data_IF_190054942365
#
_entry.id   IF_190054942365
#
_cell.length_a   1.000
_cell.length_b   1.000
_cell.length_c   1.000
_cell.angle_alpha   90.00
_cell.angle_beta   90.00
_cell.angle_gamma   90.00
#
_symmetry.space_group_name_H-M   'P 1'
#
loop_
_entity.id
_entity.type
_entity.pdbx_description
1 polymer ?
#
# COMPACT_ATOMS: atom_id res chain seq x y z
N UNK A 1 48.82 14.66 54.95
CA UNK A 1 49.22 13.12 54.03
C UNK A 1 47.69 12.70 53.68
N UNK A 2 46.95 12.90 53.00
CA UNK A 2 45.90 12.60 52.76
C UNK A 2 45.97 12.19 50.78
N UNK A 3 45.76 11.11 50.99
CA UNK A 3 45.84 9.65 49.81
C UNK A 3 44.63 9.94 49.26
N UNK A 4 44.05 10.37 48.16
CA UNK A 4 43.22 10.37 47.20
C UNK A 4 43.56 8.89 46.54
N UNK A 5 42.19 8.08 46.33
CA UNK A 5 41.90 7.17 45.80
C UNK A 5 41.48 7.23 44.62
N UNK A 6 41.76 7.23 43.42
CA UNK A 6 41.57 7.42 42.05
C UNK A 6 40.09 5.75 41.79
N UNK A 7 39.44 6.05 41.57
CA UNK A 7 38.42 4.89 40.90
C UNK A 7 38.98 4.21 39.90
N UNK A 8 38.96 3.02 39.56
CA UNK A 8 39.34 2.42 38.81
C UNK A 8 38.08 2.04 37.35
N UNK A 9 38.37 3.26 36.19
CA UNK A 9 37.37 2.68 35.19
C UNK A 9 37.44 1.30 34.66
N UNK A 10 36.22 0.68 35.56
CA UNK A 10 35.84 -0.47 34.49
C UNK A 10 35.57 -0.60 33.46
N UNK A 11 36.74 -1.25 32.07
CA UNK A 11 36.33 -1.32 30.97
C UNK A 11 35.14 -1.97 30.24
N UNK A 12 34.15 -1.56 30.40
CA UNK A 12 32.55 -1.65 30.02
C UNK A 12 33.33 -2.80 28.51
N UNK A 13 32.89 -4.35 28.09
CA UNK A 13 32.62 -4.98 27.46
C UNK A 13 32.19 -4.62 26.38
N UNK A 14 32.24 -4.67 24.87
CA UNK A 14 31.24 -4.05 23.87
C UNK A 14 30.65 -5.69 23.87
N UNK A 15 29.09 -5.42 24.55
CA UNK A 15 28.40 -6.58 24.60
C UNK A 15 28.45 -7.16 23.04
N UNK A 16 28.70 -8.19 22.45
CA UNK A 16 28.18 -9.03 21.64
C UNK A 16 26.66 -8.61 21.04
N UNK A 17 27.33 -7.58 19.90
CA UNK A 17 25.64 -7.52 19.11
C UNK A 17 24.96 -8.86 18.62
N UNK A 18 24.15 -9.53 19.20
CA UNK A 18 23.78 -10.70 18.60
C UNK A 18 23.17 -9.78 17.21
N UNK A 19 23.76 -10.46 16.07
CA UNK A 19 23.66 -10.75 14.64
C UNK A 19 22.07 -11.01 15.00
N UNK A 20 20.85 -10.31 14.05
CA UNK A 20 19.49 -11.03 13.91
C UNK A 20 20.13 -11.90 12.84
N UNK A 21 19.44 -13.25 13.40
CA UNK A 21 19.41 -14.22 12.56
C UNK A 21 18.76 -13.89 11.19
N UNK A 22 19.24 -14.25 9.96
CA UNK A 22 18.09 -13.93 8.70
C UNK A 22 17.06 -14.91 8.53
N UNK A 23 15.86 -13.97 9.35
CA UNK A 23 14.48 -14.63 9.36
C UNK A 23 14.46 -14.76 8.08
N UNK A 24 14.41 -15.80 7.41
CA UNK A 24 13.41 -15.93 6.08
C UNK A 24 12.41 -15.48 5.80
N UNK A 25 11.71 -15.17 5.09
CA UNK A 25 10.34 -15.29 4.65
C UNK A 25 9.28 -16.55 5.39
N UNK A 26 8.74 -16.68 7.03
CA UNK A 26 7.91 -18.19 6.52
C UNK A 26 7.23 -17.83 5.19
N UNK A 27 7.43 -18.54 4.84
CA UNK A 27 6.83 -18.99 3.27
C UNK A 27 5.53 -19.33 3.33
N UNK A 28 4.43 -19.32 4.65
CA UNK A 28 3.63 -19.12 4.81
C UNK A 28 2.81 -17.81 4.60
N UNK A 29 3.46 -16.41 4.78
CA UNK A 29 3.04 -15.18 4.75
C UNK A 29 3.16 -14.59 3.32
N UNK A 30 4.54 -15.31 2.20
CA UNK A 30 4.45 -15.12 0.85
C UNK A 30 3.72 -16.08 0.40
N UNK A 31 2.53 -17.16 0.51
CA UNK A 31 1.91 -18.50 0.20
C UNK A 31 0.65 -17.66 0.37
N UNK A 32 -0.10 -17.46 1.26
CA UNK A 32 -0.87 -16.62 1.93
C UNK A 32 -1.15 -15.55 0.85
N UNK A 33 -0.22 -14.58 0.91
CA UNK A 33 -0.27 -13.60 -0.22
C UNK A 33 -1.13 -13.81 -1.36
N UNK A 34 0.48 -14.86 -1.88
CA UNK A 34 -0.14 -15.02 -3.31
C UNK A 34 -1.07 -15.72 -3.41
N UNK A 35 -1.69 -16.98 -2.56
CA UNK A 35 -2.94 -17.27 -2.15
C UNK A 35 -4.40 -16.45 -2.85
N UNK A 36 -3.98 -15.61 -1.75
CA UNK A 36 -5.32 -14.53 -1.67
C UNK A 36 -5.24 -13.76 -3.19
N UNK A 37 -4.10 -13.10 -3.47
CA UNK A 37 -3.21 -12.43 -4.74
C UNK A 37 -4.43 -13.17 -5.76
N UNK A 38 -3.95 -14.63 -5.90
CA UNK A 38 -4.57 -14.87 -7.12
C UNK A 38 -5.91 -15.28 -6.48
N UNK A 39 -6.75 -15.72 -5.84
CA UNK A 39 -8.11 -15.90 -5.84
C UNK A 39 -8.43 -14.30 -5.86
N UNK A 40 -8.40 -13.43 -5.51
CA UNK A 40 -8.40 -11.57 -6.01
C UNK A 40 -8.63 -11.63 -7.35
N UNK A 41 -7.09 -11.80 -8.13
CA UNK A 41 -7.44 -11.68 -9.68
C UNK A 41 -7.92 -12.55 -10.70
N UNK A 42 -8.09 -13.83 -10.13
CA UNK A 42 -8.62 -15.21 -11.03
C UNK A 42 -9.53 -15.81 -10.49
N UNK A 43 -9.98 -15.04 -9.60
CA UNK A 43 -11.52 -15.81 -8.72
C UNK A 43 -12.63 -15.73 -9.73
N UNK A 44 -12.56 -14.84 -10.38
CA UNK A 44 -13.91 -14.41 -11.22
C UNK A 44 -13.49 -15.72 -12.49
N UNK A 45 -12.81 -16.47 -12.77
CA UNK A 45 -12.57 -17.07 -13.47
C UNK A 45 -13.33 -18.35 -13.30
N UNK A 46 -13.64 -18.55 -11.58
CA UNK A 46 -13.96 -19.77 -10.73
C UNK A 46 -14.89 -19.39 -10.05
N UNK A 47 -15.76 -18.46 -10.49
CA UNK A 47 -17.40 -18.20 -9.83
C UNK A 47 -18.50 -19.54 -10.69
N UNK A 48 -18.80 -19.73 -9.68
CA UNK A 48 -20.28 -20.84 -10.12
C UNK A 48 -21.39 -20.21 -10.39
N UNK A 49 -21.93 -19.03 -10.28
CA UNK A 49 -22.79 -18.32 -10.79
C UNK A 49 -22.21 -16.73 -11.08
N UNK A 50 -23.14 -16.37 -12.22
CA UNK A 50 -23.19 -15.03 -12.43
C UNK A 50 -22.87 -13.84 -10.87
N UNK A 51 -22.19 -13.31 -10.54
CA UNK A 51 -22.03 -12.75 -8.88
C UNK A 51 -23.37 -11.07 -9.07
N UNK A 52 -23.87 -11.19 -10.08
CA UNK A 52 -24.98 -9.85 -10.32
C UNK A 52 -26.50 -10.49 -9.94
N UNK A 53 -26.57 -12.12 -10.61
CA UNK A 53 -27.74 -12.52 -10.28
C UNK A 53 -28.52 -13.03 -8.74
N UNK A 54 -29.38 -12.56 -8.61
CA UNK A 54 -30.46 -12.89 -7.81
C UNK A 54 -30.97 -14.28 -7.76
N UNK A 55 -30.65 -15.65 -6.94
CA UNK A 55 -31.01 -16.82 -7.25
C UNK A 55 -31.75 -17.19 -6.50
N UNK A 56 -31.65 -17.06 -4.82
CA UNK A 56 -32.41 -17.62 -3.84
C UNK A 56 -33.22 -16.53 -2.97
N UNK A 57 -33.44 -16.39 -1.84
CA UNK A 57 -33.97 -15.82 -1.09
C UNK A 57 -32.59 -15.08 -0.33
N UNK A 58 -32.99 -13.81 0.34
CA UNK A 58 -32.08 -13.01 1.04
C UNK A 58 -31.66 -13.93 1.88
N UNK A 59 -30.34 -13.68 2.51
CA UNK A 59 -29.99 -14.46 3.60
C UNK A 59 -30.17 -15.89 3.75
N UNK A 60 -30.00 -16.49 2.82
CA UNK A 60 -30.41 -18.26 3.08
C UNK A 60 -28.70 -18.60 3.47
N UNK A 61 -29.32 -20.07 4.19
CA UNK A 61 -27.97 -20.33 5.12
C UNK A 61 -26.97 -20.86 3.82
N UNK A 62 -25.67 -21.26 4.26
CA UNK A 62 -25.19 -22.44 2.98
C UNK A 62 -25.57 -23.71 3.06
N UNK A 63 -25.78 -24.59 1.94
CA UNK A 63 -26.26 -25.61 0.93
C UNK A 63 -25.39 -25.81 0.16
N UNK A 64 -26.35 -27.21 -0.23
CA UNK A 64 -25.29 -27.88 -1.16
C UNK A 64 -25.29 -26.62 -2.51
N UNK A 65 -25.85 -25.78 -2.95
CA UNK A 65 -26.32 -25.16 -4.09
C UNK A 65 -25.19 -23.98 -3.99
N UNK A 66 -25.33 -23.20 -2.63
CA UNK A 66 -24.75 -22.32 -2.15
C UNK A 66 -23.40 -22.10 -0.90
N UNK A 67 -22.56 -22.28 -1.46
CA UNK A 67 -21.55 -22.74 -0.42
C UNK A 67 -21.39 -21.70 0.65
N UNK A 68 -21.42 -20.34 0.69
CA UNK A 68 -21.59 -19.28 1.22
C UNK A 68 -23.04 -18.70 2.02
N UNK A 69 -23.83 -19.86 1.22
CA UNK A 69 -25.27 -18.99 1.08
C UNK A 69 -25.70 -17.97 0.18
N UNK A 70 -26.29 -17.01 0.62
CA UNK A 70 -27.12 -15.79 -0.08
C UNK A 70 -26.61 -14.68 0.38
N UNK A 71 -26.64 -13.24 0.23
CA UNK A 71 -25.97 -12.16 0.39
C UNK A 71 -27.87 -11.51 1.08
N UNK A 72 -27.95 -10.36 0.69
CA UNK A 72 -29.01 -8.99 1.41
C UNK A 72 -30.27 -9.00 -0.11
N UNK A 73 -29.42 -9.67 -0.77
CA UNK A 73 -30.03 -9.52 -2.60
C UNK A 73 -30.43 -10.97 -2.64
N UNK A 74 -30.06 -12.00 -2.21
CA UNK A 74 -30.50 -13.46 -2.47
C UNK A 74 -28.94 -14.09 -3.52
N UNK A 75 -27.85 -12.99 -3.67
CA UNK A 75 -27.28 -13.79 -4.34
C UNK A 75 -26.07 -14.41 -4.27
N UNK A 76 -25.69 -15.03 -4.90
CA UNK A 76 -24.59 -16.30 -3.93
C UNK A 76 -23.29 -15.54 -3.85
N UNK A 77 -22.86 -15.22 -2.33
CA UNK A 77 -21.99 -15.14 -1.60
C UNK A 77 -20.24 -15.34 -2.40
N UNK A 78 -20.52 -16.98 -2.71
CA UNK A 78 -19.19 -17.62 -2.96
C UNK A 78 -18.89 -16.98 -4.02
N UNK A 79 -19.48 -16.58 -5.44
CA UNK A 79 -19.51 -15.78 -6.75
C UNK A 79 -19.17 -14.35 -6.66
N UNK A 80 -19.69 -13.87 -5.47
CA UNK A 80 -19.21 -12.58 -5.01
C UNK A 80 -17.65 -12.12 -4.72
N UNK A 81 -17.28 -13.33 -3.75
CA UNK A 81 -16.24 -12.85 -3.03
C UNK A 81 -15.35 -13.06 -3.63
N UNK A 82 -15.37 -14.51 -4.68
CA UNK A 82 -14.29 -14.82 -5.73
C UNK A 82 -14.36 -13.75 -6.74
N UNK A 83 -15.25 -12.75 -7.37
CA UNK A 83 -15.47 -11.76 -8.29
C UNK A 83 -14.81 -10.14 -7.84
N UNK A 84 -15.31 -10.34 -6.20
CA UNK A 84 -15.17 -8.85 -5.84
C UNK A 84 -13.66 -8.36 -5.05
N UNK A 85 -12.19 -9.49 -5.31
CA UNK A 85 -11.08 -8.90 -4.70
C UNK A 85 -10.53 -8.24 -6.37
N UNK A 86 -10.65 -8.19 -7.30
CA UNK A 86 -10.08 -7.88 -8.26
C UNK A 86 -10.20 -6.49 -8.64
N UNK A 87 -11.92 -5.81 -8.37
CA UNK A 87 -11.61 -4.30 -8.55
C UNK A 87 -10.63 -3.64 -7.61
N UNK A 88 -10.56 -4.58 -5.95
CA UNK A 88 -9.83 -3.26 -4.71
C UNK A 88 -8.31 -3.53 -5.09
N UNK A 89 -7.98 -5.18 -5.70
CA UNK A 89 -6.43 -4.63 -5.84
C UNK A 89 -5.81 -4.31 -7.24
N UNK A 90 -6.44 -4.12 -8.26
CA UNK A 90 -6.21 -3.24 -9.71
C UNK A 90 -6.39 -1.69 -8.90
N UNK A 91 -7.31 -1.08 -8.53
CA UNK A 91 -7.17 0.04 -8.24
C UNK A 91 -6.12 0.77 -6.88
N UNK A 92 -6.24 -0.31 -6.01
CA UNK A 92 -4.49 -0.13 -5.10
C UNK A 92 -3.64 -0.09 -5.86
N UNK A 93 -3.40 -1.04 -7.01
CA UNK A 93 -2.00 -1.19 -7.26
C UNK A 93 -2.01 0.41 -8.33
N UNK A 94 -3.02 0.72 -9.28
CA UNK A 94 -3.11 1.76 -9.64
C UNK A 94 -2.57 3.44 -9.35
N UNK A 95 -3.36 3.20 -7.84
CA UNK A 95 -2.97 4.26 -7.01
C UNK A 95 -1.84 4.38 -6.66
N UNK A 96 -1.38 3.02 -6.18
CA UNK A 96 -0.25 3.25 -5.60
C UNK A 96 1.00 3.55 -6.65
N UNK A 97 0.94 2.84 -7.76
CA UNK A 97 1.85 2.99 -9.08
C UNK A 97 2.04 4.24 -9.42
N UNK A 98 0.72 5.11 -9.46
CA UNK A 98 0.72 6.51 -10.14
C UNK A 98 1.17 7.04 -8.80
N UNK A 99 0.90 7.27 -7.89
CA UNK A 99 1.80 8.13 -6.10
C UNK A 99 3.14 7.87 -6.53
N UNK A 100 3.42 6.55 -6.77
CA UNK A 100 5.07 6.52 -6.57
C UNK A 100 6.02 7.12 -8.33
N UNK A 101 4.91 7.49 -9.46
CA UNK A 101 5.17 7.69 -10.38
C UNK A 101 5.89 9.31 -9.58
N UNK A 102 4.31 10.30 -9.28
CA UNK A 102 4.50 11.62 -9.00
C UNK A 102 5.68 11.93 -7.50
N UNK A 103 5.24 10.82 -7.13
CA UNK A 103 6.47 11.07 -5.66
C UNK A 103 8.11 11.21 -6.11
N UNK A 104 8.73 9.98 -7.13
CA UNK A 104 9.58 9.71 -7.77
C UNK A 104 9.79 11.15 -8.37
N UNK A 105 9.18 11.51 -9.67
CA UNK A 105 9.15 12.70 -10.38
C UNK A 105 9.21 13.89 -9.52
N UNK A 106 8.25 14.20 -8.51
CA UNK A 106 8.50 15.76 -8.08
C UNK A 106 9.80 15.36 -7.17
N UNK A 107 9.73 14.24 -6.19
CA UNK A 107 10.76 14.47 -5.18
C UNK A 107 11.99 14.57 -5.08
N UNK A 108 12.90 13.55 -6.54
CA UNK A 108 14.07 13.55 -7.01
C UNK A 108 14.16 15.33 -7.93
N UNK A 109 12.80 15.81 -8.72
CA UNK A 109 12.83 17.06 -9.03
C UNK A 109 12.97 18.26 -8.29
N UNK A 110 12.72 17.99 -6.66
CA UNK A 110 12.72 18.85 -5.83
C UNK A 110 14.02 18.94 -5.38
N UNK A 111 14.71 17.60 -5.43
CA UNK A 111 16.28 17.34 -4.71
C UNK A 111 17.51 17.97 -6.14
N UNK A 112 17.24 17.67 -6.96
CA UNK A 112 18.12 18.81 -7.86
C UNK A 112 17.85 19.95 -8.35
N UNK A 113 17.08 20.67 -8.14
CA UNK A 113 16.84 21.94 -8.28
C UNK A 113 17.47 23.01 -7.28
N UNK A 114 16.95 24.12 -7.80
CA UNK A 114 17.65 25.46 -6.50
C UNK A 114 16.79 25.12 -4.93
N UNK A 115 17.07 25.03 -4.21
CA UNK A 115 16.96 24.91 -2.63
C UNK A 115 15.60 25.64 -2.46
N UNK A 116 15.22 26.89 -2.65
CA UNK A 116 14.05 27.56 -2.92
C UNK A 116 12.85 27.25 -3.93
N UNK A 117 13.35 26.34 -5.08
CA UNK A 117 12.60 25.79 -5.71
C UNK A 117 12.22 24.25 -5.61
N UNK A 118 12.82 23.74 -4.50
CA UNK A 118 12.38 22.49 -4.50
C UNK A 118 11.79 22.68 -2.94
N UNK A 119 11.82 23.22 -2.16
CA UNK A 119 11.01 23.77 -1.08
C UNK A 119 9.14 24.51 -1.59
N UNK A 120 9.46 25.14 -2.52
CA UNK A 120 7.83 25.24 -3.23
C UNK A 120 7.56 23.99 -3.69
N UNK A 121 8.31 23.51 -4.31
CA UNK A 121 7.69 22.19 -4.81
C UNK A 121 7.03 20.73 -3.67
N UNK A 122 7.77 21.23 -3.10
CA UNK A 122 7.03 20.36 -1.89
C UNK A 122 5.96 20.95 -0.76
N UNK A 123 5.93 22.31 -0.82
CA UNK A 123 5.19 23.08 -0.28
C UNK A 123 3.53 22.79 -1.03
N UNK A 124 3.71 22.83 -2.30
CA UNK A 124 2.85 22.51 -3.17
C UNK A 124 1.74 21.32 -3.23
N UNK A 125 2.84 20.11 -2.85
CA UNK A 125 2.62 18.65 -2.69
C UNK A 125 1.93 18.43 -0.91
N UNK A 126 2.23 19.32 0.01
CA UNK A 126 2.32 19.09 0.81
C UNK A 126 0.99 19.99 1.39
N UNK A 127 0.14 21.05 0.35
CA UNK A 127 -1.01 20.98 0.49
C UNK A 127 -1.90 20.24 0.18
N UNK A 128 -1.53 19.25 -0.24
CA UNK A 128 -2.66 18.18 -0.58
C UNK A 128 -2.43 17.44 0.82
N UNK A 129 -1.55 17.24 1.55
CA UNK A 129 -1.40 15.99 2.53
C UNK A 129 -1.99 16.60 3.97
N UNK A 130 -2.29 17.74 4.04
CA UNK A 130 -3.49 18.74 5.07
C UNK A 130 -5.22 18.24 4.72
N UNK A 131 -4.98 17.83 3.57
CA UNK A 131 -6.73 17.54 3.55
C UNK A 131 -6.58 15.75 4.24
N UNK A 132 -7.66 15.06 4.75
CA UNK A 132 -7.59 13.84 5.45
C UNK A 132 -7.59 13.46 3.98
N UNK A 133 -7.23 12.26 4.36
CA UNK A 133 -7.36 11.47 2.74
C UNK A 133 -8.61 10.78 2.22
N UNK A 134 -9.73 10.32 3.56
CA UNK A 134 -10.69 9.97 3.19
C UNK A 134 -11.86 11.06 2.46
N UNK A 135 -11.59 11.95 3.42
CA UNK A 135 -12.39 13.17 2.88
C UNK A 135 -12.16 13.41 1.34
N UNK A 136 -10.44 13.53 0.92
CA UNK A 136 -10.22 13.78 -0.58
C UNK A 136 -10.98 12.36 -1.38
N UNK A 137 -11.30 11.33 -0.79
CA UNK A 137 -11.44 10.31 -1.48
C UNK A 137 -13.15 10.68 -1.73
N UNK A 138 -13.70 10.63 -1.03
CA UNK A 138 -14.83 11.14 -0.89
C UNK A 138 -15.67 11.74 -1.98
N UNK A 139 -15.07 13.27 -1.99
CA UNK A 139 -14.78 14.51 -2.46
C UNK A 139 -14.70 14.30 -4.40
N UNK A 140 -14.07 13.63 -4.91
CA UNK A 140 -13.34 13.32 -6.03
C UNK A 140 -13.95 11.43 -6.68
N UNK A 141 -14.48 10.61 -5.72
CA UNK A 141 -14.94 9.71 -5.92
C UNK A 141 -17.06 10.06 -6.18
N UNK A 142 -17.30 10.69 -4.99
CA UNK A 142 -18.61 11.41 -4.97
C UNK A 142 -19.25 12.50 -6.71
N UNK A 143 -17.98 13.07 -6.66
CA UNK A 143 -18.21 14.27 -8.00
C UNK A 143 -17.99 13.17 -9.20
N UNK A 144 -17.67 12.05 -9.63
CA UNK A 144 -17.59 11.46 -10.60
C UNK A 144 -17.97 9.95 -10.29
N UNK A 145 -19.35 9.23 -10.39
CA UNK A 145 -19.58 8.17 -9.54
C UNK A 145 -19.49 7.37 -10.84
N UNK A 146 -18.90 6.20 -10.08
CA UNK A 146 -19.01 4.81 -10.78
C UNK A 146 -17.50 4.60 -11.72
N UNK A 147 -16.67 6.16 -11.42
CA UNK A 147 -15.35 6.05 -12.33
C UNK A 147 -13.80 5.52 -11.52
N UNK A 148 -13.81 4.41 -12.21
CA UNK A 148 -12.45 4.22 -11.38
C UNK A 148 -11.17 5.11 -11.27
N UNK A 149 -11.04 6.18 -12.34
CA UNK A 149 -10.26 6.43 -12.57
C UNK A 149 -10.09 7.65 -11.58
N UNK A 150 -11.03 8.14 -11.30
CA UNK A 150 -11.34 9.12 -9.91
C UNK A 150 -10.73 8.69 -9.23
N UNK A 151 -11.29 7.16 -8.75
CA UNK A 151 -10.91 6.69 -7.18
C UNK A 151 -9.33 6.49 -7.11
N UNK A 152 -9.20 5.82 -8.54
CA UNK A 152 -7.27 5.85 -8.19
C UNK A 152 -6.72 7.00 -8.44
N UNK A 153 -7.31 8.36 -9.15
CA UNK A 153 -6.74 9.51 -9.03
C UNK A 153 -6.98 10.09 -7.38
N UNK A 154 -7.95 9.94 -6.67
CA UNK A 154 -7.99 9.76 -5.60
C UNK A 154 -7.28 9.72 -4.21
N UNK A 155 -6.74 8.17 -4.77
CA UNK A 155 -6.14 7.37 -4.11
C UNK A 155 -4.23 7.72 -4.52
N UNK A 156 -4.11 8.22 -5.61
CA UNK A 156 -2.72 8.42 -5.21
C UNK A 156 -2.91 9.82 -5.03
N UNK A 157 -3.60 10.98 -5.17
CA UNK A 157 -2.96 12.09 -4.73
C UNK A 157 -3.13 12.23 -3.18
N UNK A 158 -3.99 10.87 -2.45
CA UNK A 158 -3.96 11.10 -0.69
C UNK A 158 -2.58 10.39 -0.65
N UNK A 159 -1.86 9.59 -1.77
CA UNK A 159 -0.58 8.66 -1.04
C UNK A 159 0.42 9.36 -1.85
N UNK A 160 0.84 10.28 -2.34
CA UNK A 160 1.66 10.91 -3.08
C UNK A 160 2.29 12.02 -2.99
N UNK A 161 1.71 12.49 -1.91
CA UNK A 161 2.46 13.68 -0.70
C UNK A 161 3.96 12.97 -0.01
N UNK A 162 3.31 11.87 0.98
CA UNK A 162 4.42 10.87 1.25
C UNK A 162 5.51 10.00 0.53
N UNK A 163 5.13 9.62 -0.67
CA UNK A 163 5.86 9.45 -1.50
C UNK A 163 6.87 10.28 -1.68
N UNK A 164 6.78 11.81 -2.52
CA UNK A 164 7.62 12.60 -2.67
C UNK A 164 8.47 13.23 -1.23
N UNK A 165 8.12 12.97 -0.08
CA UNK A 165 8.93 13.63 0.72
C UNK A 165 9.88 12.35 0.84
N UNK A 166 9.66 11.34 1.02
CA UNK A 166 10.58 9.73 1.15
C UNK A 166 11.42 10.01 -0.13
N UNK A 167 11.20 9.93 -1.18
CA UNK A 167 11.53 9.88 -2.24
C UNK A 167 13.16 11.39 -2.48
N UNK A 168 12.61 12.06 -2.15
CA UNK A 168 13.37 13.41 -2.35
C UNK A 168 14.39 13.28 -1.16
N UNK A 169 14.27 12.92 0.25
CA UNK A 169 14.27 12.41 1.31
C UNK A 169 15.70 11.55 0.77
N UNK A 170 15.63 10.33 0.28
CA UNK A 170 16.28 9.80 -0.16
C UNK A 170 17.26 10.29 -1.39
N UNK A 171 17.20 11.18 -2.44
CA UNK A 171 17.50 11.62 -3.45
C UNK A 171 18.63 12.83 -2.95
N UNK A 172 18.40 13.80 -1.78
CA UNK A 172 19.06 14.65 -0.91
C UNK A 172 20.32 14.02 -0.07
N UNK A 173 19.95 12.88 0.35
CA UNK A 173 21.02 12.14 0.88
C UNK A 173 22.22 11.25 -0.18
N UNK A 174 21.56 10.87 -1.60
CA UNK A 174 22.69 10.67 -2.81
C UNK A 174 23.12 11.96 -2.88
N UNK A 175 22.65 12.71 -2.89
CA UNK A 175 23.50 14.01 -3.98
C UNK A 175 24.45 14.42 -2.80
N UNK A 176 24.32 14.56 -1.53
CA UNK A 176 25.29 14.78 -0.38
C UNK A 176 26.39 14.47 -0.44
N UNK A 177 26.35 13.20 -1.07
CA UNK A 177 27.61 12.15 -0.81
C UNK A 177 28.87 12.47 -1.60
N UNK A 178 30.04 12.16 -1.16
CA UNK A 178 31.20 12.71 -1.43
C UNK A 178 31.74 11.95 -2.82
N UNK A 179 30.90 10.50 -3.27
CA UNK A 179 30.76 10.54 -4.51
C UNK A 179 30.86 11.21 -5.85
N UNK A 180 29.26 11.41 -5.26
CA UNK A 180 28.61 13.14 -6.53
C UNK A 180 29.51 13.83 -6.38
N UNK A 181 29.82 15.13 -5.35
CA UNK A 181 30.85 15.79 -5.62
C UNK A 181 31.64 15.54 -6.35
N UNK A 182 32.78 14.28 -6.19
CA UNK A 182 33.50 13.84 -6.74
C UNK A 182 33.44 14.09 -8.52
N UNK A 183 32.00 13.53 -8.56
CA UNK A 183 31.53 13.34 -10.34
C UNK A 183 31.45 14.67 -10.69
N UNK A 184 30.97 15.49 -10.17
CA UNK A 184 30.56 16.58 -10.69
C UNK A 184 31.60 17.65 -10.50
N UNK A 185 32.88 17.38 -10.24
CA UNK A 185 34.50 18.33 -9.84
C UNK A 185 34.77 17.18 -11.05
N UNK A 186 34.70 16.55 -11.63
CA UNK A 186 35.22 15.77 -12.87
C UNK A 186 34.62 16.26 -14.11
N UNK A 187 33.56 17.21 -14.01
CA UNK A 187 32.60 17.26 -14.98
C UNK A 187 31.39 16.58 -15.46
N UNK A 188 31.06 15.68 -14.87
CA UNK A 188 29.41 14.94 -14.86
C UNK A 188 28.59 15.86 -15.29
N UNK A 189 27.69 15.91 -16.08
CA UNK A 189 26.66 16.52 -16.15
C UNK A 189 24.99 16.38 -15.18
N UNK A 190 24.72 17.06 -14.68
CA UNK A 190 23.43 16.79 -13.57
C UNK A 190 21.84 15.73 -14.19
N UNK A 191 22.48 15.42 -15.31
CA UNK A 191 21.71 14.22 -16.21
C UNK A 191 22.16 13.36 -15.68
N UNK A 192 23.27 12.92 -16.09
CA UNK A 192 24.51 11.76 -15.46
C UNK A 192 24.67 11.46 -14.39
N UNK A 193 24.40 12.36 -13.25
CA UNK A 193 24.54 12.26 -11.85
C UNK A 193 23.21 11.53 -11.65
N UNK A 194 21.83 12.10 -11.87
CA UNK A 194 20.64 11.58 -11.68
C UNK A 194 20.58 10.07 -12.31
N UNK A 195 20.97 9.93 -13.84
CA UNK A 195 20.87 8.60 -14.15
C UNK A 195 21.86 7.25 -13.44
N UNK A 196 23.24 7.94 -13.35
CA UNK A 196 23.91 6.68 -12.69
C UNK A 196 23.92 6.56 -11.10
N UNK A 197 23.68 7.91 -10.25
CA UNK A 197 23.71 7.90 -9.02
C UNK A 197 22.86 8.28 -8.65
N UNK A 198 21.83 8.72 -8.63
CA UNK A 198 20.34 8.94 -7.97
C UNK A 198 19.63 7.71 -8.06
N UNK A 199 19.12 7.57 -9.48
CA UNK A 199 18.11 6.63 -9.64
C UNK A 199 18.59 5.21 -9.09
N UNK A 200 19.79 4.89 -9.40
CA UNK A 200 19.93 3.46 -8.66
C UNK A 200 19.91 3.38 -7.32
N UNK A 201 20.37 4.13 -6.53
CA UNK A 201 20.68 4.18 -5.16
C UNK A 201 19.80 4.52 -4.40
N UNK A 202 18.47 5.07 -5.51
CA UNK A 202 17.36 5.19 -4.49
C UNK A 202 16.12 4.22 -4.85
N UNK A 203 16.61 3.36 -5.76
CA UNK A 203 15.80 2.13 -5.74
C UNK A 203 14.82 1.46 -4.89
N UNK A 204 16.02 1.45 -3.86
CA UNK A 204 15.79 0.34 -2.51
C UNK A 204 14.66 1.14 -1.72
N UNK A 205 14.63 2.06 -1.34
CA UNK A 205 13.89 3.24 -0.52
C UNK A 205 12.74 3.18 -1.45
N UNK A 206 12.74 3.30 -2.91
CA UNK A 206 11.29 3.43 -3.35
C UNK A 206 10.72 2.42 -3.52
N UNK A 207 11.43 1.56 -3.60
CA UNK A 207 10.85 -0.59 -3.33
C UNK A 207 9.73 -0.29 -2.21
N UNK A 208 10.75 0.25 -1.08
CA UNK A 208 10.02 0.12 0.22
C UNK A 208 9.16 0.96 0.51
N UNK A 209 8.81 2.15 -0.26
CA UNK A 209 8.14 3.24 -0.06
C UNK A 209 6.59 2.55 -0.70
N UNK A 210 7.03 2.35 -1.56
CA UNK A 210 5.98 1.93 -2.71
C UNK A 210 5.33 0.70 -2.22
N UNK A 211 5.64 -0.38 -1.45
CA UNK A 211 5.07 -1.56 -0.61
C UNK A 211 4.37 -0.98 0.83
N UNK A 212 4.81 -0.03 1.37
CA UNK A 212 3.81 0.75 2.18
C UNK A 212 2.85 1.73 1.82
N UNK A 213 3.08 2.24 0.30
CA UNK A 213 1.75 3.13 -0.26
C UNK A 213 1.13 1.74 -0.52
N UNK A 214 1.43 0.42 -0.95
CA UNK A 214 0.41 -0.02 -1.63
C UNK A 214 -0.77 -0.34 -0.25
N UNK A 215 -0.17 -0.87 0.62
CA UNK A 215 -1.15 -1.02 1.95
C UNK A 215 -1.85 -0.01 2.64
N UNK A 216 -1.05 1.51 2.26
CA UNK A 216 -2.20 2.91 2.42
C UNK A 216 -3.67 2.45 1.20
N UNK A 217 -3.17 2.35 -0.10
CA UNK A 217 -3.90 2.49 -1.03
C UNK A 217 -5.20 1.27 -0.77
N UNK A 218 -4.58 0.04 -0.78
CA UNK A 218 -5.87 -1.34 -0.16
C UNK A 218 -6.54 -0.55 0.73
N UNK A 219 -6.00 0.14 2.12
CA UNK A 219 -7.41 0.54 2.95
C UNK A 219 -8.10 1.53 2.79
N UNK A 220 -7.26 2.29 1.88
CA UNK A 220 -8.23 3.45 0.93
C UNK A 220 -9.58 3.16 -0.11
N UNK A 221 -8.64 2.10 -0.92
CA UNK A 221 -9.70 1.51 -1.55
C UNK A 221 -10.62 0.62 -1.22
N UNK A 222 -10.71 -0.11 0.23
CA UNK A 222 -11.61 -0.97 0.72
C UNK A 222 -12.42 0.03 1.28
N UNK A 223 -11.70 1.01 2.02
CA UNK A 223 -12.95 2.08 2.86
C UNK A 223 -13.78 2.64 1.96
N UNK A 224 -13.50 3.66 0.63
CA UNK A 224 -14.50 3.89 -0.70
C UNK A 224 -15.29 2.84 -0.84
N UNK A 225 -15.17 1.96 -1.45
CA UNK A 225 -16.02 0.57 -1.25
C UNK A 225 -17.27 0.20 -0.24
N UNK A 226 -16.43 0.07 1.11
CA UNK A 226 -17.55 0.23 2.03
C UNK A 226 -18.20 1.45 1.96
N UNK A 227 -18.26 2.53 1.94
CA UNK A 227 -18.73 3.69 1.62
C UNK A 227 -19.05 3.84 0.53
N UNK A 228 -19.09 2.90 -0.24
CA UNK A 228 -20.62 2.57 -1.87
C UNK A 228 -19.96 3.89 -2.79
N UNK A 229 -18.74 3.92 -2.62
CA UNK A 229 -17.95 5.03 -3.66
C UNK A 229 -17.02 4.10 -4.75
N UNK A 230 -17.30 2.88 -4.91
CA UNK A 230 -16.40 2.55 -5.87
C UNK A 230 -17.33 2.08 -7.39
N UNK A 231 -16.72 1.10 -7.96
CA UNK A 231 -17.41 1.06 -8.99
C UNK A 231 -18.94 0.84 -9.16
N UNK A 232 -19.56 1.56 -10.09
CA UNK A 232 -21.08 1.83 -10.30
C UNK A 232 -21.70 0.13 -10.32
N UNK A 233 -23.29 0.46 -9.76
CA UNK A 233 -23.97 -0.92 -10.16
C UNK A 233 -23.46 -2.05 -8.79
N UNK A 234 -23.82 -3.03 -9.78
CA UNK A 234 -23.74 -4.41 -9.17
C UNK A 234 -22.87 -5.23 -9.28
N UNK A 235 -21.68 -4.48 -9.51
CA UNK A 235 -20.23 -5.31 -9.34
C UNK A 235 -20.12 -5.73 -7.99
N UNK A 236 -19.28 -6.92 -7.66
CA UNK A 236 -19.01 -6.95 -6.29
C UNK A 236 -17.42 -6.37 -5.83
N UNK A 237 -17.70 -5.70 -4.69
CA UNK A 237 -16.01 -5.54 -4.38
C UNK A 237 -16.19 -5.96 -2.90
N UNK A 238 -15.38 -6.35 -2.12
CA UNK A 238 -14.93 -6.75 -0.67
C UNK A 238 -15.27 -5.89 0.17
N UNK A 239 -15.22 -4.57 -0.35
CA UNK A 239 -15.63 -3.49 1.04
C UNK A 239 -17.11 -2.94 0.89
N UNK A 240 -17.85 -3.15 0.32
CA UNK A 240 -19.13 -2.97 -0.31
C UNK A 240 -19.79 -4.24 0.24
N UNK A 241 -19.61 -5.11 0.03
CA UNK A 241 -20.19 -6.48 0.74
C UNK A 241 -20.21 -6.59 1.57
N UNK A 242 -19.24 -5.90 2.74
CA UNK A 242 -19.18 -5.61 4.22
C UNK A 242 -20.27 -5.16 4.15
N UNK A 243 -20.46 -3.65 4.16
CA UNK A 243 -21.68 -2.82 4.03
C UNK A 243 -22.66 -3.19 4.18
N UNK A 244 -23.34 -3.88 2.73
CA UNK A 244 -24.31 -4.39 2.15
C UNK A 244 -25.03 -5.24 3.17
N UNK A 245 -24.04 -5.79 4.07
CA UNK A 245 -24.35 -7.37 4.94
C UNK A 245 -24.06 -7.17 5.89
N UNK A 246 -23.69 -5.84 7.01
CA UNK A 246 -23.78 -5.93 8.00
C UNK A 246 -25.21 -5.58 8.68
N UNK A 247 -26.63 -5.33 8.10
CA UNK A 247 -27.81 -5.36 8.71
C UNK A 247 -27.93 -7.05 8.83
N UNK A 248 -27.49 -8.12 8.20
CA UNK A 248 -28.10 -9.25 8.34
C UNK A 248 -26.85 -9.76 8.80
N UNK A 249 -26.20 -9.63 9.35
CA UNK A 249 -25.04 -10.41 10.06
C UNK A 249 -25.69 -11.45 11.37
N UNK A 250 -26.73 -10.98 11.84
CA UNK A 250 -27.30 -11.90 12.66
C UNK A 250 -27.64 -13.18 12.12
N UNK A 251 -28.59 -13.15 10.56
CA UNK A 251 -28.93 -14.22 10.07
C UNK A 251 -28.18 -15.32 9.42
N UNK A 252 -27.09 -14.81 8.59
CA UNK A 252 -26.12 -15.03 8.47
C UNK A 252 -24.56 -14.14 8.12
N UNK A 253 -23.54 -14.74 8.73
CA UNK A 253 -22.08 -14.06 9.26
C UNK A 253 -21.72 -14.39 7.67
N UNK A 254 -21.67 -15.21 7.00
CA UNK A 254 -20.72 -15.63 6.38
C UNK A 254 -20.59 -14.59 4.77
N UNK A 255 -21.77 -13.93 4.57
CA UNK A 255 -21.93 -12.64 3.42
C UNK A 255 -20.97 -11.76 3.99
N UNK A 256 -21.04 -11.36 5.34
CA UNK A 256 -20.17 -10.46 6.45
C UNK A 256 -19.25 -10.82 6.00
N UNK A 257 -18.37 -11.47 6.70
CA UNK A 257 -17.11 -12.24 7.62
C UNK A 257 -16.30 -12.55 6.29
N UNK A 258 -16.67 -13.25 5.00
CA UNK A 258 -16.07 -13.57 4.43
C UNK A 258 -15.25 -12.79 3.25
N UNK A 259 -15.77 -11.81 3.34
CA UNK A 259 -14.83 -10.77 2.26
C UNK A 259 -14.30 -9.75 3.55
N UNK A 260 -14.73 -9.58 4.29
CA UNK A 260 -14.20 -8.66 5.66
C UNK A 260 -12.50 -9.88 6.20
N UNK A 261 -12.65 -11.06 6.36
CA UNK A 261 -11.50 -11.89 6.51
C UNK A 261 -10.51 -11.96 5.00
N UNK A 262 -11.02 -11.78 4.04
CA UNK A 262 -10.03 -11.44 2.67
C UNK A 262 -9.46 -10.61 2.74
N UNK A 263 -10.25 -9.36 3.15
CA UNK A 263 -9.43 -7.66 3.23
C UNK A 263 -8.21 -7.89 4.24
N UNK A 264 -8.87 -8.68 5.76
CA UNK A 264 -7.39 -8.55 6.67
C UNK A 264 -6.53 -9.12 6.23
N UNK A 265 -6.36 -10.82 5.86
CA UNK A 265 -5.34 -11.61 5.21
C UNK A 265 -4.83 -10.61 4.25
N UNK A 266 -5.28 -10.57 3.48
CA UNK A 266 -4.60 -9.07 2.40
C UNK A 266 -3.40 -8.49 2.84
N UNK A 267 -4.74 -7.53 3.65
CA UNK A 267 -3.70 -6.20 3.94
C UNK A 267 -2.65 -6.45 4.89
N UNK A 268 -2.49 -7.72 6.00
CA UNK A 268 -2.00 -7.88 6.74
C UNK A 268 -0.47 -8.85 5.89
N UNK A 269 -0.84 -9.66 5.15
CA UNK A 269 0.17 -10.32 3.90
C UNK A 269 0.66 -9.36 3.54
N UNK A 270 0.09 -8.39 2.88
CA UNK A 270 1.03 -7.35 2.08
C UNK A 270 1.48 -6.35 3.12
N UNK A 271 1.34 -6.53 4.47
CA UNK A 271 2.41 -5.34 5.20
C UNK A 271 3.49 -6.32 5.71
N UNK A 272 2.91 -7.28 6.18
CA UNK A 272 4.42 -8.12 6.58
C UNK A 272 5.44 -8.00 5.14
N UNK A 273 5.05 -8.23 3.85
CA UNK A 273 6.26 -8.68 2.82
C UNK A 273 6.65 -6.99 2.94
N UNK A 274 5.74 -5.87 2.66
CA UNK A 274 6.52 -4.66 2.87
C UNK A 274 7.05 -4.36 4.12
N UNK A 275 7.07 -4.61 5.17
CA UNK A 275 8.36 -4.39 6.21
C UNK A 275 9.42 -5.30 5.85
N UNK A 276 9.43 -6.67 5.57
CA UNK A 276 10.31 -7.01 4.72
C UNK A 276 11.31 -6.70 3.66
N UNK A 277 10.80 -6.47 2.48
CA UNK A 277 11.64 -5.68 2.12
C UNK A 277 12.44 -4.29 2.13
N UNK A 278 11.66 -3.29 3.01
CA UNK A 278 12.13 -2.32 4.03
C UNK A 278 13.39 -2.85 4.83
N UNK A 279 13.56 -4.08 5.60
CA UNK A 279 14.28 -5.08 6.39
C UNK A 279 15.46 -5.28 5.23
N UNK A 280 15.51 -5.49 3.70
CA UNK A 280 15.99 -5.96 3.42
C UNK A 280 17.41 -5.44 2.70
N UNK A 281 16.88 -3.99 2.09
CA UNK A 281 17.20 -2.97 1.89
C UNK A 281 17.87 -2.13 2.50
N UNK A 282 17.65 -1.68 3.99
CA UNK A 282 17.99 -0.86 4.91
C UNK A 282 19.51 -1.84 5.18
N UNK A 283 19.69 -3.15 5.22
CA UNK A 283 20.68 -4.00 5.90
C UNK A 283 21.44 -3.74 3.86
N UNK A 284 21.30 -3.93 2.83
CA UNK A 284 22.32 -3.60 1.83
C UNK A 284 22.93 -2.58 1.61
N UNK A 285 22.31 -1.10 2.42
CA UNK A 285 22.77 0.06 2.52
C UNK A 285 23.59 0.36 3.81
N UNK A 286 24.23 -0.75 4.59
CA UNK A 286 24.79 -0.34 5.64
C UNK A 286 25.94 -1.22 5.45
#
# INVERSE_FOLDING_TARGET
MTTILTPSRRKARPGRSARPGRRRPPLLTAAATLLVLLLALLGPLAAPHSPTAQLAAPFQQPDGQFLLGTDVLGRDVASRVLSGGRAIVLTALAGTAAAGAVGMSVGVLAAMVSRRLGDLLIRCVDALAVLPSLLLVLVLAAGFPGSDAALVTAVALATAPFSTRVLRAAADTVLDSEYVEAALARGDTRRAVLRHDVLPNIAGPALTDTALRLVASLHLTATAGFLGLGQGGAAPDWGRMVSENVPGATLAAAPFLAPALLLVVLSVCVGLLAGRLADTVGRGAA
#
